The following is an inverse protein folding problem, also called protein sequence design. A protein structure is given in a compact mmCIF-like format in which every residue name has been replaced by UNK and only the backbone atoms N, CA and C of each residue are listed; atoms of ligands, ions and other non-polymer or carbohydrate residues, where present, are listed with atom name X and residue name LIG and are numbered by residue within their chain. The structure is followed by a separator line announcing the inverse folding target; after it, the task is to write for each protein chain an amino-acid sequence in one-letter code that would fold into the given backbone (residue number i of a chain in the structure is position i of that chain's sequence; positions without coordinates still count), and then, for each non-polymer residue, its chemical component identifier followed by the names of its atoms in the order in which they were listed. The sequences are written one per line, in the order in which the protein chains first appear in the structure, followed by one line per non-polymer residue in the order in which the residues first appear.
data_IF_272321528423
#
_entry.id   IF_272321528423
#
_cell.length_a   1.000
_cell.length_b   1.000
_cell.length_c   1.000
_cell.angle_alpha   90.00
_cell.angle_beta   90.00
_cell.angle_gamma   90.00
#
_symmetry.space_group_name_H-M   'P 1'
#
loop_
_entity.id
_entity.type
_entity.pdbx_description
1 polymer ?
#
# COMPACT_ATOMS: atom_id res chain seq x y z
N UNK A 1 7.79 19.59 7.37
CA UNK A 1 8.29 18.36 7.57
C UNK A 1 6.91 17.54 7.46
N UNK A 2 6.59 16.36 6.52
CA UNK A 2 5.18 15.60 6.83
C UNK A 2 4.96 15.45 8.01
N UNK A 3 3.81 15.72 8.40
CA UNK A 3 3.14 15.48 9.49
C UNK A 3 2.53 14.19 9.52
N UNK A 4 3.61 13.03 9.83
CA UNK A 4 3.46 11.63 10.41
C UNK A 4 2.09 11.52 11.42
N UNK A 5 0.82 11.18 11.60
CA UNK A 5 -0.39 10.84 12.05
C UNK A 5 0.11 10.08 13.52
N UNK A 6 0.12 10.68 14.20
CA UNK A 6 0.97 9.87 15.98
C UNK A 6 -0.18 9.20 16.31
N UNK A 7 0.85 8.25 17.03
CA UNK A 7 0.61 6.73 17.14
C UNK A 7 -0.66 6.29 18.29
N UNK A 8 -0.91 7.71 18.89
CA UNK A 8 -1.30 8.09 19.65
C UNK A 8 -2.83 8.45 19.38
N UNK A 9 -3.44 8.91 18.22
CA UNK A 9 -4.26 9.11 17.47
C UNK A 9 -5.24 8.11 16.00
N UNK A 10 -4.10 6.92 16.78
CA UNK A 10 -4.44 5.67 15.91
C UNK A 10 -6.08 5.33 16.17
N UNK A 11 -6.16 5.48 17.55
CA UNK A 11 -8.02 5.14 17.11
C UNK A 11 -8.97 5.62 16.57
N UNK A 12 -8.68 7.11 16.27
CA UNK A 12 -9.36 8.03 15.20
C UNK A 12 -9.56 7.40 14.38
N UNK A 13 -8.16 6.01 13.56
CA UNK A 13 -7.89 6.00 12.44
C UNK A 13 -8.57 4.25 12.30
N UNK A 14 -8.66 3.67 13.70
CA UNK A 14 -9.92 2.60 13.77
C UNK A 14 -10.96 3.12 14.74
N UNK A 15 -11.68 4.01 14.40
CA UNK A 15 -12.49 4.33 14.72
C UNK A 15 -13.85 3.83 13.80
N UNK A 16 -15.14 3.16 14.79
CA UNK A 16 -16.00 2.11 14.49
C UNK A 16 -16.78 3.08 13.15
N UNK A 17 -16.70 4.47 13.27
CA UNK A 17 -17.23 4.93 12.41
C UNK A 17 -16.80 4.64 11.11
N UNK A 18 -15.47 5.10 10.95
CA UNK A 18 -14.23 4.15 10.01
C UNK A 18 -14.99 2.82 9.27
N UNK A 19 -15.20 1.95 10.27
CA UNK A 19 -15.37 0.50 9.41
C UNK A 19 -16.82 0.53 8.85
N UNK A 20 -17.82 1.33 9.37
CA UNK A 20 -18.82 1.34 8.56
C UNK A 20 -19.28 2.26 7.22
N UNK A 21 -18.10 3.38 7.28
CA UNK A 21 -17.79 3.90 6.14
C UNK A 21 -16.68 3.60 4.77
N UNK A 22 -16.22 2.40 5.34
CA UNK A 22 -14.96 1.78 4.34
C UNK A 22 -15.45 0.22 4.10
N UNK A 23 -15.53 0.46 3.27
CA UNK A 23 -15.58 -1.16 2.56
C UNK A 23 -14.48 -1.53 2.13
N UNK A 24 -13.95 -2.35 3.13
CA UNK A 24 -12.34 -3.29 3.02
C UNK A 24 -12.78 -4.35 1.69
N UNK A 25 -13.93 -4.94 1.47
CA UNK A 25 -13.66 -5.78 0.84
C UNK A 25 -13.85 -5.44 -1.07
N UNK A 26 -14.46 -4.55 -0.83
CA UNK A 26 -14.89 -3.37 -1.90
C UNK A 26 -13.22 -3.20 -2.66
N UNK A 27 -12.18 -2.26 -1.39
CA UNK A 27 -11.05 -1.82 -1.75
C UNK A 27 -10.50 -3.22 -1.91
N UNK A 28 -10.30 -4.44 -1.34
CA UNK A 28 -9.32 -5.50 -1.67
C UNK A 28 -9.79 -5.90 -3.31
N UNK A 29 -11.51 -5.97 -3.53
CA UNK A 29 -11.31 -6.18 -5.16
C UNK A 29 -11.16 -5.14 -6.08
N UNK A 30 -11.10 -4.01 -5.53
CA UNK A 30 -10.52 -2.72 -6.36
C UNK A 30 -9.27 -3.05 -6.80
N UNK A 31 -8.09 -3.63 -5.93
CA UNK A 31 -6.88 -3.86 -5.97
C UNK A 31 -5.80 -5.11 -6.52
N UNK A 32 -7.81 -6.03 -7.03
CA UNK A 32 -7.69 -7.53 -7.49
C UNK A 32 -6.68 -8.72 -6.58
N UNK A 33 -6.98 -8.46 -5.19
CA UNK A 33 -6.31 -9.05 -3.90
C UNK A 33 -6.88 -10.53 -4.00
N UNK A 34 -6.48 -11.59 -4.41
CA UNK A 34 -6.50 -13.07 -4.37
C UNK A 34 -6.07 -13.77 -3.48
N UNK A 35 -6.60 -14.79 -3.27
CA UNK A 35 -5.68 -16.05 -2.10
C UNK A 35 -4.56 -16.16 -2.50
N UNK A 36 -4.11 -16.26 -3.79
CA UNK A 36 -3.30 -16.64 -4.51
C UNK A 36 -1.51 -15.16 -4.00
N UNK A 37 -2.56 -13.86 -3.60
CA UNK A 37 -1.44 -12.46 -4.23
C UNK A 37 -0.87 -12.87 -2.84
N UNK A 38 0.37 -12.11 -2.88
CA UNK A 38 1.44 -11.83 -2.10
C UNK A 38 1.20 -10.21 -2.23
N UNK A 39 0.92 -10.14 -1.27
CA UNK A 39 0.33 -8.42 -0.37
C UNK A 39 1.90 -7.39 -0.32
N UNK A 40 2.13 -6.62 -0.65
CA UNK A 40 3.44 -5.44 -0.33
C UNK A 40 2.05 -4.62 0.34
N UNK A 41 2.02 -3.87 1.84
CA UNK A 41 1.31 -3.05 2.37
C UNK A 41 2.26 -2.09 2.91
N UNK A 42 2.48 -1.07 2.46
CA UNK A 42 2.93 0.49 3.36
C UNK A 42 2.08 1.59 4.20
N UNK A 43 3.11 1.98 4.89
CA UNK A 43 1.82 2.61 6.04
C UNK A 43 0.97 1.94 6.35
N UNK A 44 1.16 0.29 7.05
CA UNK A 44 0.40 -0.32 7.72
C UNK A 44 -0.87 0.08 8.72
N UNK A 45 0.05 0.99 9.18
CA UNK A 45 -0.74 1.73 10.78
C UNK A 45 -0.28 0.60 11.66
N UNK A 46 -2.23 0.83 12.26
CA UNK A 46 -2.81 0.06 13.24
C UNK A 46 -3.03 -1.50 12.58
N UNK A 47 -3.32 -1.72 11.50
CA UNK A 47 -3.87 -3.12 11.08
C UNK A 47 -4.82 -3.07 10.55
N UNK A 48 -5.69 -2.15 10.10
CA UNK A 48 -7.21 -1.64 9.90
C UNK A 48 -7.33 -3.20 8.44
N UNK A 49 -6.39 -2.49 7.25
CA UNK A 49 -6.03 -3.52 6.05
C UNK A 49 -5.41 -4.39 6.23
N UNK A 50 -4.51 -4.37 7.18
CA UNK A 50 -3.59 -5.55 7.12
C UNK A 50 -4.24 -6.89 7.28
N UNK A 51 -5.54 -6.88 8.14
CA UNK A 51 -6.19 -7.89 8.91
C UNK A 51 -7.27 -8.79 8.04
N UNK A 52 -7.84 -7.84 7.17
CA UNK A 52 -8.63 -7.78 5.95
C UNK A 52 -7.68 -8.64 4.67
N UNK A 53 -6.66 -7.58 4.22
CA UNK A 53 -5.83 -8.13 3.15
C UNK A 53 -5.13 -10.28 4.25
N UNK A 54 -4.86 -10.25 5.13
CA UNK A 54 -4.29 -11.28 5.51
C UNK A 54 -5.22 -12.21 5.78
N UNK A 55 -6.62 -11.89 5.92
CA UNK A 55 -7.68 -13.15 5.60
C UNK A 55 -7.97 -13.77 4.16
N UNK A 56 -7.76 -12.79 3.37
CA UNK A 56 -7.75 -12.92 1.72
C UNK A 56 -6.78 -13.54 1.02
N UNK A 57 -5.57 -12.70 1.14
CA UNK A 57 -3.98 -12.94 0.73
C UNK A 57 -3.41 -14.20 1.01
N UNK A 58 -2.39 -14.66 0.21
CA UNK A 58 -1.57 -15.67 0.86
C UNK A 58 -0.17 -15.36 1.07
N UNK A 59 -0.11 -14.45 1.02
CA UNK A 59 0.66 -13.51 2.21
C UNK A 59 0.65 -12.10 2.27
N UNK A 60 1.40 -11.79 3.51
CA UNK A 60 1.17 -10.09 3.34
C UNK A 60 2.66 -9.66 4.16
N UNK A 61 3.01 -8.76 3.48
CA UNK A 61 4.43 -8.10 3.93
C UNK A 61 3.79 -6.45 4.29
N UNK A 62 4.03 -6.38 5.37
CA UNK A 62 3.75 -4.67 6.05
C UNK A 62 4.68 -3.95 6.17
N UNK A 63 4.60 -3.03 5.80
CA UNK A 63 5.73 -2.29 6.45
C UNK A 63 5.52 -1.00 6.68
N UNK A 64 5.84 -0.65 8.37
CA UNK A 64 5.26 0.69 9.23
C UNK A 64 6.39 0.97 9.95
N UNK A 65 6.46 2.92 9.92
CA UNK A 65 7.59 3.31 9.85
C UNK A 65 7.21 3.66 11.51
N UNK A 66 6.17 3.66 12.32
CA UNK A 66 6.01 3.74 13.80
C UNK A 66 6.01 2.71 14.58
N UNK A 67 6.98 2.65 15.51
CA UNK A 67 7.22 1.30 16.70
C UNK A 67 5.67 1.25 17.23
N UNK A 68 5.18 2.43 18.05
CA UNK A 68 3.53 2.25 18.46
C UNK A 68 2.63 1.79 17.54
N UNK A 69 2.65 1.97 16.05
CA UNK A 69 1.83 1.14 15.35
C UNK A 69 2.18 -0.31 15.17
N UNK A 70 3.28 0.04 15.19
CA UNK A 70 3.63 -1.77 15.40
C UNK A 70 3.81 -3.15 16.04
N UNK A 71 3.52 -2.44 16.65
CA UNK A 71 3.00 -3.09 18.45
C UNK A 71 1.36 -3.02 18.34
N UNK A 72 0.76 -2.32 17.65
CA UNK A 72 -1.03 -2.48 17.74
C UNK A 72 -0.74 -3.38 16.05
N UNK A 73 -0.16 -3.60 15.18
CA UNK A 73 -0.53 -4.03 14.20
C UNK A 73 0.14 -5.73 14.40
N UNK A 74 1.27 -6.29 15.25
CA UNK A 74 1.95 -6.89 15.58
C UNK A 74 1.15 -7.99 16.71
N UNK A 75 0.17 -7.06 17.61
CA UNK A 75 -1.21 -7.86 18.29
C UNK A 75 -2.46 -8.21 17.64
N UNK A 76 -3.01 -7.29 16.67
CA UNK A 76 -3.72 -7.74 15.83
C UNK A 76 -3.55 -8.60 15.00
N UNK A 77 -2.98 -8.78 13.89
CA UNK A 77 -2.38 -9.96 13.10
C UNK A 77 -1.20 -11.33 13.66
N UNK A 78 -1.75 -11.71 14.77
CA UNK A 78 -1.06 -12.28 15.57
C UNK A 78 -1.32 -13.98 15.07
N UNK A 79 -2.70 -13.99 15.30
CA UNK A 79 -3.46 -15.19 14.41
C UNK A 79 -3.27 -15.47 13.01
N UNK A 80 -2.44 -14.63 12.09
CA UNK A 80 -1.93 -15.32 10.90
C UNK A 80 -0.50 -15.95 10.82
N UNK A 81 0.25 -15.85 11.95
CA UNK A 81 1.18 -16.30 11.80
C UNK A 81 1.99 -15.75 10.66
N UNK A 82 2.70 -17.54 10.05
CA UNK A 82 3.55 -17.25 8.89
C UNK A 82 3.58 -16.17 7.77
N UNK A 83 1.83 -16.68 7.59
CA UNK A 83 1.35 -15.42 6.65
C UNK A 83 1.34 -14.06 6.41
N UNK A 84 2.45 -13.95 7.85
CA UNK A 84 2.65 -12.27 7.99
C UNK A 84 4.20 -11.75 7.93
N UNK A 85 4.74 -10.95 7.32
CA UNK A 85 5.84 -10.31 7.86
C UNK A 85 5.85 -9.01 7.92
N UNK A 86 6.23 -8.68 8.92
CA UNK A 86 6.02 -6.85 9.14
C UNK A 86 7.89 -6.38 9.54
N UNK A 87 7.88 -5.64 8.65
CA UNK A 87 8.90 -4.45 8.70
C UNK A 87 8.91 -3.34 9.34
N UNK A 88 9.53 -2.70 10.01
CA UNK A 88 9.62 -1.73 10.74
C UNK A 88 10.78 -1.07 9.89
N UNK A 89 10.02 0.47 9.50
CA UNK A 89 10.95 1.27 8.99
C UNK A 89 10.22 2.21 7.90
N UNK A 90 11.53 3.35 7.61
CA UNK A 90 10.93 3.82 6.29
C UNK A 90 10.93 2.85 4.88
N UNK A 91 9.73 2.82 4.10
CA UNK A 91 9.88 2.09 2.68
C UNK A 91 11.01 2.49 2.00
N UNK A 92 11.22 3.30 1.79
CA UNK A 92 13.01 4.18 1.34
C UNK A 92 14.18 3.13 1.88
N UNK A 93 14.37 2.42 2.75
CA UNK A 93 15.41 2.16 3.66
C UNK A 93 14.96 0.73 3.99
N UNK A 94 14.47 0.23 3.64
CA UNK A 94 13.31 -0.99 4.55
C UNK A 94 14.37 -2.41 3.94
N UNK A 95 15.43 -2.00 2.70
CA UNK A 95 16.08 -2.95 2.27
C UNK A 95 15.24 -4.35 1.86
N UNK A 96 13.86 -3.58 0.95
CA UNK A 96 13.23 -4.99 0.35
C UNK A 96 13.96 -5.13 -0.98
N UNK A 97 14.19 -6.71 -1.25
CA UNK A 97 14.45 -6.61 -2.88
C UNK A 97 13.94 -7.91 -3.82
N UNK A 98 13.87 -7.28 -4.74
CA UNK A 98 13.51 -8.58 -6.00
C UNK A 98 12.21 -8.73 -6.09
N UNK A 99 11.54 -8.86 -7.34
CA UNK A 99 10.08 -8.89 -7.40
C UNK A 99 9.69 -9.64 -6.67
N UNK A 100 8.86 -9.69 -5.55
CA UNK A 100 7.98 -10.48 -4.38
C UNK A 100 6.79 -10.33 -4.25
N UNK A 101 6.10 -9.01 -4.65
CA UNK A 101 4.92 -8.68 -4.58
C UNK A 101 3.85 -9.10 -5.35
N UNK A 102 2.78 -9.47 -5.75
CA UNK A 102 1.97 -9.55 -7.09
C UNK A 102 1.17 -8.01 -7.04
N UNK A 103 0.65 -7.56 -5.45
CA UNK A 103 0.13 -6.05 -5.05
C UNK A 103 0.72 -5.42 -4.50
N UNK A 104 0.71 -4.21 -4.29
CA UNK A 104 1.35 -3.06 -3.79
C UNK A 104 -0.04 -2.60 -3.08
N UNK A 105 -0.29 -2.14 -1.98
CA UNK A 105 -1.46 -1.06 -1.31
C UNK A 105 -0.32 -0.11 -0.38
N UNK A 106 -1.01 1.03 -1.26
CA UNK A 106 -0.73 2.65 -0.15
C UNK A 106 -2.16 3.39 0.46
N UNK A 107 -2.45 2.95 1.58
CA UNK A 107 -4.07 3.51 1.72
C UNK A 107 -3.77 4.68 3.04
N UNK A 108 -3.65 6.02 2.25
CA UNK A 108 -3.68 7.00 3.24
C UNK A 108 -2.45 7.18 3.68
N UNK A 109 -1.38 6.86 2.85
CA UNK A 109 -0.04 6.35 3.32
C UNK A 109 0.86 7.66 2.86
N UNK A 110 0.67 7.29 1.15
CA UNK A 110 1.53 7.96 0.02
C UNK A 110 1.68 9.22 0.47
N UNK A 111 1.52 10.32 0.39
CA UNK A 111 1.33 11.69 0.63
C UNK A 111 2.33 12.03 1.90
N UNK A 112 2.47 10.82 3.21
CA UNK A 112 2.79 10.82 4.14
C UNK A 112 4.34 10.63 3.82
N UNK A 113 4.51 10.08 2.63
CA UNK A 113 6.33 9.69 2.82
C UNK A 113 7.11 10.78 2.14
N UNK A 114 7.98 10.83 3.07
CA UNK A 114 9.25 12.36 2.58
C UNK A 114 9.83 12.17 1.60
N UNK A 115 10.48 10.33 1.56
CA UNK A 115 11.02 10.63 0.07
C UNK A 115 10.53 9.47 -1.01
N UNK A 116 9.74 10.31 -1.26
CA UNK A 116 8.79 9.57 -2.76
C UNK A 116 9.40 9.32 -3.52
N UNK A 117 10.37 9.89 -4.07
CA UNK A 117 11.33 8.94 -5.22
C UNK A 117 11.82 7.82 -4.80
N UNK A 118 12.67 7.71 -3.92
CA UNK A 118 13.33 6.28 -3.22
C UNK A 118 12.18 5.39 -2.83
N UNK A 119 10.90 5.49 -2.41
CA UNK A 119 9.93 5.06 -2.04
C UNK A 119 8.93 3.86 -3.39
N UNK A 120 9.11 5.10 -4.63
CA UNK A 120 8.32 4.41 -5.80
C UNK A 120 9.54 3.87 -6.31
N UNK A 121 11.09 3.69 -6.11
CA UNK A 121 12.33 2.68 -6.75
C UNK A 121 11.80 1.64 -5.98
N UNK A 122 11.39 1.74 -4.54
CA UNK A 122 11.82 0.17 -3.88
C UNK A 122 10.25 -0.37 -4.47
N UNK A 123 9.56 0.65 -4.01
CA UNK A 123 7.96 -0.62 -4.44
C UNK A 123 7.95 -0.84 -5.94
N UNK A 124 8.56 -0.40 -6.86
CA UNK A 124 8.97 -0.48 -8.43
C UNK A 124 9.43 -1.64 -8.06
N UNK A 125 10.56 -1.75 -7.85
CA UNK A 125 11.70 -3.12 -7.67
C UNK A 125 10.61 -4.22 -7.07
N UNK A 126 10.13 -3.89 -5.66
CA UNK A 126 9.07 -4.89 -5.09
C UNK A 126 8.24 -5.87 -5.65
N UNK A 127 7.84 -5.23 -7.01
CA UNK A 127 6.63 -5.58 -7.12
C UNK A 127 6.91 -6.46 -9.04
N UNK A 128 6.56 -7.55 -8.56
CA UNK A 128 6.78 -8.78 -9.80
C UNK A 128 6.21 -7.94 -11.32
N UNK A 129 7.05 -8.55 -12.34
CA UNK A 129 6.50 -7.75 -13.76
C UNK A 129 4.58 -8.13 -14.16
N UNK A 130 3.90 -7.48 -14.60
CA UNK A 130 2.15 -7.80 -14.37
C UNK A 130 1.74 -7.20 -12.62
N UNK A 131 2.38 -6.70 -11.89
CA UNK A 131 2.24 -7.08 -10.70
C UNK A 131 1.71 -5.44 -10.72
N UNK A 132 0.22 -5.10 -9.87
CA UNK A 132 -0.67 -3.50 -9.65
C UNK A 132 -0.08 -3.21 -8.56
N UNK A 133 0.41 -1.90 -8.53
CA UNK A 133 0.02 -0.61 -7.62
C UNK A 133 -1.49 -0.47 -7.23
N UNK A 134 -2.04 -0.18 -6.10
CA UNK A 134 -3.04 0.79 -5.44
C UNK A 134 -2.94 1.91 -4.47
N UNK A 135 -2.97 2.90 -4.69
CA UNK A 135 -2.54 4.00 -4.33
C UNK A 135 -4.21 4.72 -3.74
N UNK A 136 -4.43 4.74 -2.40
CA UNK A 136 -5.91 5.64 -2.38
C UNK A 136 -5.27 6.60 -1.27
N UNK A 137 -6.08 7.81 -1.33
CA UNK A 137 -5.57 8.98 -0.74
C UNK A 137 -6.51 9.94 -0.34
N UNK A 138 -6.86 10.57 1.05
CA UNK A 138 -7.89 11.01 1.29
C UNK A 138 -7.92 12.90 1.38
N UNK A 139 -9.09 12.96 0.14
CA UNK A 139 -9.63 14.50 -0.48
C UNK A 139 -9.29 15.40 0.14
N UNK A 140 -9.39 15.27 2.06
CA UNK A 140 -9.23 16.52 2.27
C UNK A 140 -7.51 16.83 2.71
N UNK A 141 -6.95 16.04 2.22
CA UNK A 141 -5.15 16.20 2.53
C UNK A 141 -4.87 16.29 1.41
N UNK A 142 -5.25 15.10 0.17
CA UNK A 142 -4.24 15.56 -1.30
C UNK A 142 -5.40 15.80 -2.43
N UNK A 143 -4.98 17.06 -2.85
CA UNK A 143 -5.82 17.33 -4.12
C UNK A 143 -5.43 17.03 -5.58
N UNK A 144 -6.56 17.05 -6.26
CA UNK A 144 -6.33 16.37 -7.52
C UNK A 144 -4.53 15.95 -8.12
N UNK A 145 -4.25 17.32 -8.42
CA UNK A 145 -2.83 17.57 -8.78
C UNK A 145 -1.69 17.32 -7.65
N UNK A 146 -1.98 16.68 -6.27
CA UNK A 146 -1.02 16.12 -5.87
C UNK A 146 -1.26 14.85 -5.82
N UNK A 147 -2.15 14.10 -5.87
CA UNK A 147 -2.54 12.51 -6.75
C UNK A 147 -1.73 13.17 -8.31
N UNK A 148 -1.78 13.70 -8.73
CA UNK A 148 -1.38 13.86 -10.34
C UNK A 148 0.77 13.22 -10.04
N UNK A 149 1.05 14.25 -9.62
CA UNK A 149 1.81 14.22 -9.09
C UNK A 149 2.78 13.35 -8.10
N UNK A 150 1.64 12.68 -7.40
CA UNK A 150 2.05 10.63 -6.93
C UNK A 150 2.34 10.22 -8.35
N UNK A 151 1.23 10.48 -9.09
CA UNK A 151 0.80 9.07 -9.79
C UNK A 151 2.26 9.55 -10.87
N UNK A 152 3.30 10.51 -11.22
CA UNK A 152 3.86 10.71 -12.00
C UNK A 152 5.08 9.94 -11.54
N UNK A 153 5.84 9.74 -10.03
CA UNK A 153 6.78 9.05 -9.58
C UNK A 153 6.84 7.20 -10.12
N UNK A 154 5.56 6.70 -10.38
CA UNK A 154 5.53 5.30 -10.60
C UNK A 154 5.54 5.66 -12.37
N UNK A 155 4.69 6.59 -12.80
CA UNK A 155 4.93 6.72 -14.18
C UNK A 155 6.15 6.95 -15.09
N UNK A 156 7.25 7.54 -14.71
CA UNK A 156 8.39 8.05 -15.03
C UNK A 156 9.00 6.74 -14.82
N UNK A 157 8.82 5.48 -14.09
CA UNK A 157 9.52 4.02 -13.93
C UNK A 157 8.60 3.14 -14.65
N UNK A 158 7.86 3.94 -16.11
CA UNK A 158 7.57 2.62 -16.80
C UNK A 158 5.40 2.01 -16.13
N UNK A 159 5.87 2.59 -14.99
CA UNK A 159 4.00 1.47 -14.60
C UNK A 159 2.98 2.49 -15.61
N UNK A 160 1.89 1.73 -16.07
CA UNK A 160 1.05 2.54 -16.57
C UNK A 160 -0.25 2.32 -15.73
N UNK A 161 -1.10 3.73 -15.65
CA UNK A 161 -2.36 3.98 -15.17
C UNK A 161 -3.04 3.35 -15.84
N UNK A 162 -4.21 2.63 -15.08
CA UNK A 162 -5.45 1.53 -15.74
C UNK A 162 -6.54 2.22 -15.09
N UNK A 163 -6.51 2.85 -13.92
CA UNK A 163 -8.23 3.35 -13.61
C UNK A 163 -7.47 4.40 -12.22
N UNK A 164 -8.59 5.30 -12.32
CA UNK A 164 -8.52 6.24 -11.09
C UNK A 164 -9.83 6.21 -10.92
N UNK A 165 -9.81 6.94 -9.61
CA UNK A 165 -11.82 7.23 -8.74
C UNK A 165 -11.38 8.34 -7.74
N UNK A 166 -12.33 8.72 -7.77
CA UNK A 166 -12.66 9.56 -6.57
C UNK A 166 -14.18 9.12 -6.06
N UNK A 167 -14.39 9.34 -4.50
CA UNK A 167 -15.77 9.55 -4.10
C UNK A 167 -15.19 10.80 -2.99
N UNK A 168 -16.31 10.75 -2.26
CA UNK A 168 -16.29 12.00 -1.01
C UNK A 168 -15.32 12.43 -0.17
N UNK A 169 -14.79 11.26 0.52
CA UNK A 169 -13.27 10.83 1.30
C UNK A 169 -12.06 10.67 0.67
N UNK A 170 -11.84 10.07 -0.52
CA UNK A 170 -11.23 9.61 -1.01
C UNK A 170 -10.84 9.49 -2.80
N UNK A 171 -9.45 9.19 -2.95
CA UNK A 171 -9.19 9.58 -4.42
C UNK A 171 -8.84 8.00 -4.51
N UNK A 172 -8.87 6.96 -5.40
CA UNK A 172 -7.58 6.63 -5.80
C UNK A 172 -7.57 5.97 -7.15
N UNK A 173 -5.87 5.70 -7.07
CA UNK A 173 -5.82 4.73 -8.37
C UNK A 173 -4.95 3.30 -8.34
N UNK A 174 -4.98 2.89 -10.02
CA UNK A 174 -4.40 1.81 -9.88
C UNK A 174 -3.31 2.40 -11.17
N UNK A 175 -2.18 1.12 -11.29
CA UNK A 175 -1.06 1.13 -11.66
C UNK A 175 -0.72 -0.44 -12.06
N UNK A 176 -0.72 -0.65 -13.38
CA UNK A 176 0.29 -1.91 -13.61
C UNK A 176 1.93 -1.56 -13.99
N UNK A 177 2.20 -2.91 -13.27
CA UNK A 177 3.94 -2.93 -13.87
C UNK A 177 3.73 -3.77 -14.86
N UNK A 178 4.47 -3.52 -16.48
CA UNK A 178 4.43 -3.80 -17.44
C UNK A 178 5.09 -5.22 -17.52
N UNK A 179 4.69 -5.95 -18.09
CA UNK A 179 5.43 -7.54 -18.56
C UNK A 179 6.53 -7.52 -18.78
N UNK A 180 7.30 -7.92 -18.57
CA UNK A 180 8.99 -8.32 -19.07
C UNK A 180 8.36 -8.74 -20.13
N UNK A 181 8.30 -8.99 -21.67
CA UNK A 181 8.82 -10.09 -22.59
C UNK A 181 10.23 -9.95 -22.35
N UNK A 182 9.93 -11.31 -22.66
CA UNK A 182 11.50 -11.57 -22.39
C UNK A 182 11.54 -12.25 -24.00
N UNK A 183 12.39 -11.13 -24.64
CA UNK A 183 13.11 -10.80 -25.58
C UNK A 183 14.40 -11.91 -26.23
N UNK A 184 14.43 -12.75 -26.06
CA UNK A 184 15.05 -14.26 -25.58
C UNK A 184 14.14 -15.61 -26.70
N UNK A 185 13.91 -15.40 -27.88
CA UNK A 185 14.07 -16.56 -28.58
C UNK A 185 14.29 -15.70 -29.81
N UNK A 186 15.51 -16.14 -30.22
CA UNK A 186 15.95 -15.97 -31.43
C UNK A 186 17.46 -16.66 -31.98
#
# INVERSE_FOLDING_TARGET
MPCVCPSWLSFILYNPVRKIFTDRQAVLDACNITSESVVLEIGAGNGFFTESIAERAKKVIAVELQQGMVRKLRKRTARFGEKMAIITGDIADCGIQGAIADVCLLYYSFHEIARKDEAARVIGSALKSGGSLAIFEPTIEVSGEDMQAALAYFMQRGFILERTGRSVFTRCARLSKPMIQDRNHK
#
